data_IF_579423705929
#
_entry.id   IF_579423705929
#
_cell.length_a   1.000
_cell.length_b   1.000
_cell.length_c   1.000
_cell.angle_alpha   90.00
_cell.angle_beta   90.00
_cell.angle_gamma   90.00
#
_symmetry.space_group_name_H-M   'P 1'
#
loop_
_entity.id
_entity.type
_entity.pdbx_description
1 polymer ?
#
# COMPACT_ATOMS: atom_id res chain seq x y z
N UNK A 1 -6.81 -7.74 -19.45
CA UNK A 1 -5.96 -7.79 -20.96
C UNK A 1 -4.71 -8.47 -20.99
N UNK A 2 -3.97 -9.07 -21.55
CA UNK A 2 -2.53 -9.59 -21.19
C UNK A 2 -1.96 -8.64 -21.47
N UNK A 3 -0.25 -8.69 -20.82
CA UNK A 3 0.57 -7.72 -20.86
C UNK A 3 0.90 -7.87 -22.55
N UNK A 4 1.01 -8.71 -23.06
CA UNK A 4 1.22 -8.82 -24.57
C UNK A 4 0.32 -7.66 -25.62
N UNK A 5 -1.06 -8.02 -25.22
CA UNK A 5 -1.48 -6.20 -25.68
C UNK A 5 -0.78 -4.85 -25.78
N UNK A 6 -0.28 -4.91 -24.40
CA UNK A 6 -0.24 -3.43 -23.77
C UNK A 6 0.97 -3.18 -24.41
N UNK A 7 2.21 -4.51 -24.90
CA UNK A 7 3.14 -4.03 -25.42
C UNK A 7 2.87 -3.47 -27.07
N UNK A 8 2.20 -4.33 -27.41
CA UNK A 8 1.68 -4.41 -28.63
C UNK A 8 0.93 -3.01 -29.06
N UNK A 9 0.62 -2.28 -28.03
CA UNK A 9 0.19 -1.03 -28.36
C UNK A 9 0.65 0.11 -28.24
N UNK A 10 2.13 -0.38 -27.10
CA UNK A 10 2.96 1.02 -27.02
C UNK A 10 4.06 0.40 -28.31
N UNK A 11 4.28 -0.23 -29.30
CA UNK A 11 5.40 -1.07 -30.31
C UNK A 11 5.62 -1.10 -29.87
N UNK A 12 6.05 -1.87 -28.48
CA UNK A 12 7.62 -2.15 -28.24
C UNK A 12 7.90 -3.54 -28.50
N UNK A 13 9.06 -4.29 -29.04
CA UNK A 13 9.54 -5.10 -29.58
C UNK A 13 10.01 -6.36 -28.54
N UNK A 14 9.52 -7.57 -29.03
CA UNK A 14 9.93 -8.46 -28.30
C UNK A 14 11.76 -8.85 -27.41
N UNK A 15 12.60 -8.59 -27.61
CA UNK A 15 13.69 -8.50 -27.26
C UNK A 15 13.75 -6.94 -26.66
N UNK A 16 13.33 -6.04 -26.56
CA UNK A 16 12.86 -4.78 -25.69
C UNK A 16 13.18 -4.50 -24.35
N UNK A 17 14.16 -3.63 -23.67
CA UNK A 17 14.52 -3.58 -22.02
C UNK A 17 13.14 -3.59 -21.59
N UNK A 18 12.13 -2.50 -22.77
CA UNK A 18 10.87 -2.38 -21.88
C UNK A 18 10.25 -3.09 -21.29
N UNK A 19 10.56 -4.59 -21.65
CA UNK A 19 9.37 -5.71 -21.51
C UNK A 19 9.55 -6.48 -19.93
N UNK A 20 10.86 -5.82 -19.48
CA UNK A 20 11.51 -6.66 -18.07
C UNK A 20 10.78 -5.63 -16.99
N UNK A 21 9.57 -6.23 -17.03
CA UNK A 21 8.29 -5.34 -16.13
C UNK A 21 7.96 -6.45 -15.05
N UNK A 22 7.30 -6.09 -13.81
CA UNK A 22 6.76 -7.22 -12.91
C UNK A 22 5.24 -7.44 -13.36
N UNK A 23 4.84 -8.49 -12.73
CA UNK A 23 3.39 -8.45 -13.31
C UNK A 23 2.33 -7.54 -12.49
N UNK A 24 1.36 -6.69 -13.15
CA UNK A 24 0.82 -5.68 -12.21
C UNK A 24 -0.49 -6.56 -11.56
N UNK A 25 -0.56 -8.39 -11.55
CA UNK A 25 -0.95 -8.90 -10.67
C UNK A 25 -0.85 -9.12 -9.82
N UNK A 26 0.63 -9.91 -9.43
CA UNK A 26 1.53 -9.32 -8.28
C UNK A 26 1.96 -8.16 -7.76
N UNK A 27 2.16 -7.53 -8.21
CA UNK A 27 3.16 -6.50 -7.89
C UNK A 27 2.35 -4.52 -8.06
N UNK A 28 2.30 -3.63 -7.05
CA UNK A 28 1.95 -2.83 -6.89
C UNK A 28 2.85 -1.79 -8.02
N UNK A 29 3.70 -2.10 -8.48
CA UNK A 29 4.53 -1.39 -9.71
C UNK A 29 3.75 -1.36 -10.74
N UNK A 30 2.83 -0.87 -10.75
CA UNK A 30 2.38 -0.97 -12.33
C UNK A 30 2.09 0.85 -12.36
N UNK A 31 1.99 1.39 -13.89
CA UNK A 31 1.98 2.66 -13.91
C UNK A 31 0.42 3.02 -15.16
N UNK A 32 -0.40 3.61 -15.11
CA UNK A 32 -1.35 4.42 -15.80
C UNK A 32 -0.42 5.42 -16.81
N UNK A 33 -0.27 4.82 -18.19
CA UNK A 33 0.21 5.54 -19.52
C UNK A 33 -1.09 6.03 -20.12
N UNK A 34 -2.15 5.48 -19.56
CA UNK A 34 -3.04 5.85 -20.89
C UNK A 34 -2.64 5.17 -22.17
N UNK A 35 -3.33 6.40 -23.15
CA UNK A 35 -3.08 6.18 -24.64
C UNK A 35 -1.83 6.02 -24.65
N UNK A 36 -1.14 5.22 -25.72
CA UNK A 36 0.19 5.55 -25.88
C UNK A 36 0.48 7.08 -26.87
N UNK A 37 1.20 7.85 -26.29
CA UNK A 37 1.66 9.10 -26.82
C UNK A 37 2.83 9.60 -27.65
N UNK A 38 3.64 10.46 -28.38
CA UNK A 38 5.00 10.52 -29.17
C UNK A 38 5.46 11.26 -28.24
N UNK A 39 5.20 11.58 -27.10
CA UNK A 39 6.43 12.17 -25.67
C UNK A 39 6.31 11.43 -24.62
N UNK A 40 5.69 10.39 -24.47
CA UNK A 40 5.79 9.44 -23.52
C UNK A 40 6.51 8.59 -23.77
N UNK A 41 6.95 8.55 -22.29
CA UNK A 41 8.28 7.24 -21.97
C UNK A 41 8.43 6.33 -22.84
N UNK A 42 7.62 5.46 -23.20
CA UNK A 42 7.82 3.91 -23.95
C UNK A 42 8.01 4.69 -25.51
N UNK A 43 7.65 5.90 -26.45
CA UNK A 43 8.00 6.39 -27.63
C UNK A 43 9.17 6.91 -27.14
N UNK A 44 9.40 7.59 -26.56
CA UNK A 44 10.81 8.21 -26.31
C UNK A 44 12.02 7.36 -25.86
N UNK A 45 11.68 6.09 -25.42
CA UNK A 45 12.43 4.64 -25.09
C UNK A 45 12.66 4.23 -26.66
N UNK A 46 11.77 4.22 -27.21
CA UNK A 46 12.03 3.56 -28.45
C UNK A 46 12.79 4.14 -29.64
N UNK A 47 12.68 5.72 -29.81
CA UNK A 47 13.21 6.43 -30.38
C UNK A 47 14.45 7.07 -29.82
N UNK A 48 15.59 6.05 -28.95
CA UNK A 48 16.55 6.27 -28.55
C UNK A 48 16.81 7.45 -27.93
N UNK A 49 15.70 7.98 -27.54
CA UNK A 49 15.84 9.59 -26.60
C UNK A 49 16.22 9.36 -25.35
N UNK A 50 16.08 7.99 -24.86
CA UNK A 50 16.07 7.10 -23.24
C UNK A 50 16.67 5.83 -23.22
N UNK A 51 17.62 5.79 -22.80
CA UNK A 51 18.42 4.58 -22.91
C UNK A 51 17.95 3.82 -21.74
N UNK A 52 16.91 2.85 -21.94
CA UNK A 52 16.93 1.42 -20.48
C UNK A 52 17.67 0.85 -20.78
N UNK A 53 18.43 0.64 -19.37
CA UNK A 53 19.20 -0.17 -19.10
C UNK A 53 18.82 -1.43 -18.00
N UNK A 54 18.37 -2.54 -18.27
CA UNK A 54 17.60 -3.60 -17.18
C UNK A 54 18.35 -4.69 -17.62
N UNK A 55 18.33 -5.47 -16.96
CA UNK A 55 18.81 -5.71 -14.81
C UNK A 55 19.65 -5.12 -14.49
N UNK A 56 20.18 -4.50 -14.94
CA UNK A 56 21.42 -4.08 -14.72
C UNK A 56 21.25 -2.82 -13.76
N UNK A 57 21.69 -2.73 -12.26
CA UNK A 57 21.52 -1.65 -11.36
C UNK A 57 23.11 -0.97 -11.36
N UNK A 58 23.23 0.12 -10.81
CA UNK A 58 24.82 1.50 -10.42
C UNK A 58 24.78 0.44 -9.22
N UNK A 59 26.38 0.41 -9.02
CA UNK A 59 26.74 -0.43 -8.54
C UNK A 59 27.83 0.77 -7.49
N UNK A 60 28.32 1.52 -8.33
CA UNK A 60 28.98 2.78 -7.42
C UNK A 60 29.39 4.08 -8.53
N UNK A 61 30.11 4.90 -8.44
CA UNK A 61 30.59 5.72 -8.88
C UNK A 61 32.00 5.84 -9.73
N UNK A 62 32.48 6.02 -10.61
CA UNK A 62 33.66 5.72 -11.40
C UNK A 62 34.85 6.75 -11.06
N UNK A 63 36.03 6.18 -10.63
CA UNK A 63 36.93 6.57 -10.22
C UNK A 63 37.59 8.32 -11.25
N UNK A 64 36.76 8.37 -12.40
CA UNK A 64 36.89 9.48 -12.94
C UNK A 64 36.23 10.67 -12.38
N UNK A 65 35.42 10.44 -11.83
CA UNK A 65 34.28 11.72 -11.12
C UNK A 65 33.16 12.24 -12.48
N UNK A 66 33.02 11.57 -13.19
CA UNK A 66 32.42 12.00 -14.80
C UNK A 66 31.04 10.65 -14.82
N UNK A 67 31.58 9.40 -14.00
CA UNK A 67 30.58 8.25 -14.76
C UNK A 67 30.20 7.29 -13.52
N UNK A 68 29.07 6.70 -13.90
CA UNK A 68 28.73 5.31 -13.14
C UNK A 68 29.07 4.21 -13.67
N UNK A 69 28.94 3.42 -12.56
CA UNK A 69 29.55 2.21 -12.85
C UNK A 69 28.46 1.09 -12.53
N UNK A 70 28.24 -0.31 -13.95
CA UNK A 70 26.87 -0.65 -13.71
C UNK A 70 27.27 -1.87 -12.63
N UNK A 71 26.59 -2.87 -12.40
CA UNK A 71 26.96 -3.96 -11.59
C UNK A 71 27.45 -5.52 -12.47
N UNK A 72 27.07 -4.93 -13.58
CA UNK A 72 27.70 -5.94 -14.79
C UNK A 72 29.30 -5.26 -15.13
N UNK A 73 29.69 -4.46 -14.87
CA UNK A 73 31.09 -3.82 -15.27
C UNK A 73 30.94 -2.82 -16.45
N UNK A 74 30.07 -2.35 -16.98
CA UNK A 74 29.71 -1.24 -17.93
C UNK A 74 29.94 0.13 -17.03
N UNK A 75 30.57 1.04 -17.80
CA UNK A 75 30.36 2.04 -17.50
C UNK A 75 30.26 3.29 -18.23
N UNK A 76 29.33 4.34 -17.74
CA UNK A 76 28.23 5.04 -18.24
C UNK A 76 28.84 6.27 -17.65
N UNK A 77 28.92 7.01 -18.72
CA UNK A 77 29.19 8.64 -18.18
C UNK A 77 28.03 9.40 -18.14
N UNK A 78 28.05 10.24 -17.12
CA UNK A 78 27.13 11.26 -16.74
C UNK A 78 27.56 12.35 -16.16
N UNK A 79 26.61 13.33 -16.78
CA UNK A 79 26.93 14.86 -15.97
C UNK A 79 26.17 15.12 -14.95
N UNK A 80 25.17 14.56 -14.78
CA UNK A 80 23.83 14.61 -13.33
C UNK A 80 23.32 13.05 -13.14
N UNK A 81 23.22 12.96 -11.81
CA UNK A 81 21.96 11.51 -11.07
C UNK A 81 21.05 12.15 -10.45
N UNK A 82 20.53 11.78 -11.15
CA UNK A 82 18.70 11.87 -10.38
C UNK A 82 18.59 10.48 -9.72
N UNK A 83 18.20 10.49 -8.53
CA UNK A 83 17.86 9.39 -7.57
C UNK A 83 16.02 9.09 -7.55
N UNK A 84 15.77 8.05 -8.47
CA UNK A 84 14.18 8.24 -8.16
C UNK A 84 14.02 6.87 -7.27
N UNK A 85 14.39 6.56 -5.87
CA UNK A 85 14.53 5.71 -5.59
C UNK A 85 13.25 5.65 -4.12
N UNK A 86 12.39 6.56 -4.71
CA UNK A 86 11.21 6.76 -3.42
C UNK A 86 11.64 7.57 -2.02
N UNK A 87 10.30 7.07 -1.18
CA UNK A 87 10.63 7.82 -0.11
C UNK A 87 11.09 6.95 1.66
N UNK A 88 11.77 7.50 2.56
CA UNK A 88 11.77 6.51 3.99
C UNK A 88 10.32 7.20 5.17
N UNK A 89 10.56 6.58 6.21
CA UNK A 89 9.49 6.88 7.07
C UNK A 89 10.34 8.45 7.88
N UNK A 90 9.58 9.24 8.29
CA UNK A 90 9.53 10.35 8.78
C UNK A 90 9.23 10.53 10.08
N UNK A 91 8.75 9.62 10.70
CA UNK A 91 8.12 9.27 12.13
C UNK A 91 9.84 9.46 12.97
N UNK A 92 10.63 8.45 12.91
CA UNK A 92 11.98 8.51 13.32
C UNK A 92 12.28 10.16 14.42
N UNK A 93 11.96 10.54 12.50
CA UNK A 93 12.73 12.62 13.14
C UNK A 93 11.83 12.83 13.64
N UNK A 94 10.31 12.85 13.56
CA UNK A 94 8.79 13.34 14.41
C UNK A 94 8.88 13.19 15.86
N UNK A 95 8.93 11.79 16.51
CA UNK A 95 8.46 10.95 17.37
C UNK A 95 10.07 11.27 19.05
N UNK A 96 11.02 10.74 18.20
CA UNK A 96 11.91 10.31 19.12
C UNK A 96 13.62 11.22 18.47
N UNK A 97 13.19 12.23 17.73
CA UNK A 97 14.63 13.14 16.98
C UNK A 97 15.79 12.34 16.26
N UNK A 98 16.53 13.14 15.50
CA UNK A 98 17.52 12.19 14.51
C UNK A 98 18.63 12.02 15.42
N UNK A 99 18.57 11.69 16.34
CA UNK A 99 19.64 11.57 17.38
C UNK A 99 19.25 11.04 18.37
N UNK A 100 18.24 9.93 18.56
CA UNK A 100 17.67 9.16 19.72
C UNK A 100 18.05 7.58 19.15
N UNK A 101 18.90 7.18 19.47
CA UNK A 101 18.90 5.51 19.10
C UNK A 101 18.56 4.79 20.08
N UNK A 102 17.29 5.25 20.90
CA UNK A 102 16.93 4.57 21.75
C UNK A 102 15.25 4.04 21.04
N UNK A 103 14.65 4.83 20.10
CA UNK A 103 13.07 4.53 19.75
C UNK A 103 12.35 4.78 20.66
N UNK A 104 11.97 5.06 21.76
CA UNK A 104 11.20 5.52 22.68
C UNK A 104 9.86 5.70 22.24
N UNK A 105 9.60 6.78 22.19
CA UNK A 105 8.41 6.95 21.49
C UNK A 105 7.73 6.09 20.61
N UNK A 106 8.58 5.96 19.55
CA UNK A 106 8.27 4.99 18.70
C UNK A 106 7.53 3.92 18.91
N UNK A 107 8.40 2.97 19.60
CA UNK A 107 8.21 1.82 20.64
C UNK A 107 6.50 1.71 21.15
N UNK A 108 6.78 2.69 22.37
CA UNK A 108 5.59 3.02 23.23
C UNK A 108 4.18 3.17 22.31
N UNK A 109 4.34 3.96 21.22
CA UNK A 109 3.39 4.17 20.05
C UNK A 109 3.16 3.24 19.39
N UNK A 110 3.75 2.01 19.52
CA UNK A 110 3.72 1.03 18.29
C UNK A 110 3.73 0.91 17.10
N UNK A 111 4.43 1.95 16.10
CA UNK A 111 4.62 2.34 15.07
C UNK A 111 5.69 1.96 14.75
N UNK A 112 6.51 1.41 14.98
CA UNK A 112 7.62 0.76 14.72
C UNK A 112 6.87 -0.93 13.87
N UNK A 113 7.57 -1.49 12.83
CA UNK A 113 7.56 -3.09 12.33
C UNK A 113 7.87 -3.97 13.43
N UNK A 114 7.29 -5.51 13.45
CA UNK A 114 8.03 -6.01 14.21
C UNK A 114 7.97 -7.61 13.23
N UNK A 115 9.07 -8.42 14.17
CA UNK A 115 9.48 -9.56 13.05
C UNK A 115 8.24 -10.20 13.01
N UNK A 116 7.95 -10.67 11.99
CA UNK A 116 7.16 -11.97 11.40
C UNK A 116 7.14 -13.14 12.32
N UNK A 117 5.73 -13.11 12.89
CA UNK A 117 5.56 -14.87 13.63
C UNK A 117 5.52 -15.74 12.76
N UNK A 118 6.45 -16.62 12.89
CA UNK A 118 6.82 -17.88 12.25
C UNK A 118 5.93 -19.12 13.00
N UNK A 119 5.01 -18.87 13.78
CA UNK A 119 4.00 -19.91 13.77
C UNK A 119 2.61 -20.09 13.40
N UNK A 120 1.71 -18.46 12.89
CA UNK A 120 0.82 -18.61 12.18
C UNK A 120 0.55 -18.68 10.76
N UNK A 121 0.45 -20.30 10.74
CA UNK A 121 -0.49 -20.40 8.89
C UNK A 121 -1.41 -20.31 8.43
N UNK A 122 -1.74 -18.60 8.20
CA UNK A 122 -2.69 -18.25 7.07
C UNK A 122 -2.85 -18.88 6.01
N UNK A 123 -4.10 -19.46 5.79
CA UNK A 123 -3.78 -20.22 4.06
C UNK A 123 -4.99 -19.13 3.22
N UNK A 124 -5.42 -19.08 2.11
CA UNK A 124 -6.04 -18.69 1.10
C UNK A 124 -6.03 -19.93 -0.22
N UNK A 125 -7.15 -20.22 -0.32
CA UNK A 125 -7.16 -21.21 -1.28
C UNK A 125 -7.71 -20.73 -2.66
N UNK A 126 -7.36 -19.59 -2.91
CA UNK A 126 -7.66 -18.44 -4.28
C UNK A 126 -6.83 -19.32 -5.53
N UNK A 127 -7.82 -19.79 -6.76
CA UNK A 127 -6.86 -20.19 -8.05
C UNK A 127 -6.18 -19.05 -8.62
N UNK A 128 -6.64 -17.52 -8.22
CA UNK A 128 -5.78 -16.33 -9.02
C UNK A 128 -4.21 -17.02 -8.19
N UNK A 129 -4.08 -17.25 -6.90
CA UNK A 129 -2.86 -17.18 -6.42
C UNK A 129 -1.87 -17.93 -6.57
N UNK A 130 -2.01 -19.09 -7.34
CA UNK A 130 -1.66 -20.16 -8.26
C UNK A 130 0.04 -19.57 -8.29
N UNK A 131 1.04 -20.35 -8.51
CA UNK A 131 2.34 -19.51 -8.95
C UNK A 131 2.56 -18.80 -8.76
N UNK A 132 3.04 -18.05 -7.46
CA UNK A 132 3.57 -16.73 -7.04
C UNK A 132 5.03 -16.55 -7.40
N UNK A 133 5.44 -14.83 -7.88
CA UNK A 133 6.63 -14.98 -7.95
C UNK A 133 7.31 -15.15 -6.30
N UNK A 134 8.59 -15.68 -6.33
CA UNK A 134 9.43 -15.88 -4.97
C UNK A 134 8.85 -14.22 -4.04
N UNK A 135 8.91 -14.92 -2.14
CA UNK A 135 8.94 -13.59 -1.25
C UNK A 135 10.31 -13.16 -1.26
N UNK A 136 9.96 -11.55 -1.03
CA UNK A 136 10.92 -10.80 -1.14
C UNK A 136 11.96 -10.80 0.32
N UNK A 137 13.26 -11.14 0.62
CA UNK A 137 14.01 -11.30 1.60
C UNK A 137 13.28 -10.28 3.02
N UNK A 138 12.78 -9.25 2.85
CA UNK A 138 12.48 -8.32 3.93
C UNK A 138 10.97 -8.17 4.05
N UNK A 139 10.27 -8.76 3.39
CA UNK A 139 8.96 -9.22 3.01
C UNK A 139 8.52 -10.20 4.16
N UNK A 140 9.25 -11.42 3.93
CA UNK A 140 9.67 -12.32 4.78
C UNK A 140 9.83 -12.21 6.42
N UNK A 141 10.76 -11.08 6.57
CA UNK A 141 10.85 -10.98 7.97
C UNK A 141 9.93 -9.49 8.99
N UNK A 142 9.50 -8.91 8.01
CA UNK A 142 9.06 -7.82 9.21
C UNK A 142 7.30 -7.97 8.74
N UNK A 143 6.48 -7.53 9.78
CA UNK A 143 5.27 -7.30 9.91
C UNK A 143 4.53 -5.98 10.62
N UNK A 144 4.02 -5.32 9.84
CA UNK A 144 3.38 -4.18 10.52
C UNK A 144 2.61 -4.41 11.97
N UNK A 145 2.22 -3.22 12.76
CA UNK A 145 2.02 -3.24 13.82
C UNK A 145 0.76 -1.99 14.20
N UNK A 146 0.73 -1.58 12.58
CA UNK A 146 -0.90 -1.02 12.61
C UNK A 146 -1.77 -1.42 12.40
N UNK A 147 -2.78 -1.34 13.06
CA UNK A 147 -4.46 -2.14 12.12
C UNK A 147 -4.90 -1.24 11.23
N UNK A 148 -4.76 -2.00 10.41
CA UNK A 148 -5.68 -1.51 8.80
C UNK A 148 -4.87 -0.16 8.26
N UNK A 149 -3.50 0.02 9.00
CA UNK A 149 -3.20 1.13 8.83
C UNK A 149 -3.57 2.52 8.74
N UNK A 150 -3.94 2.59 9.89
CA UNK A 150 -4.43 3.49 10.67
C UNK A 150 -4.38 3.76 11.89
N UNK A 151 -4.28 2.94 12.97
CA UNK A 151 -4.10 2.86 14.64
C UNK A 151 -3.24 1.63 14.80
N UNK A 152 -2.35 2.01 15.58
CA UNK A 152 -1.30 1.08 16.18
C UNK A 152 -1.38 0.01 16.80
N UNK A 153 -1.31 -0.64 16.72
CA UNK A 153 -2.02 -1.99 17.61
C UNK A 153 -1.66 -1.61 19.44
N UNK A 154 -0.95 -1.11 19.92
CA UNK A 154 -1.06 -0.33 21.18
C UNK A 154 -1.68 0.49 21.87
N UNK A 155 -2.40 1.39 20.79
CA UNK A 155 -3.15 2.25 20.90
C UNK A 155 -4.68 1.79 20.71
N UNK A 156 -5.04 0.66 20.19
CA UNK A 156 -6.40 0.57 20.03
C UNK A 156 -7.51 0.54 20.76
N UNK A 157 -7.25 0.09 22.09
CA UNK A 157 -8.28 0.64 23.43
C UNK A 157 -8.27 2.23 23.97
N UNK A 158 -7.07 2.80 23.57
CA UNK A 158 -6.49 4.12 24.02
C UNK A 158 -7.18 5.25 23.24
N UNK A 159 -7.69 5.26 22.05
CA UNK A 159 -8.01 5.95 21.13
C UNK A 159 -8.21 7.39 20.94
N UNK A 160 -6.50 7.65 21.09
CA UNK A 160 -5.90 8.84 21.25
C UNK A 160 -4.92 9.04 20.31
N UNK A 161 -4.80 7.66 19.02
CA UNK A 161 -3.44 7.98 18.54
C UNK A 161 -4.01 7.28 16.75
N UNK A 162 -4.01 7.98 15.82
CA UNK A 162 -4.56 7.42 14.81
C UNK A 162 -3.71 7.93 13.51
N UNK A 163 -3.62 7.48 12.42
CA UNK A 163 -2.59 8.15 11.20
C UNK A 163 -3.47 8.11 9.73
N UNK A 164 -3.54 8.90 9.15
CA UNK A 164 -4.64 8.86 7.49
C UNK A 164 -3.05 9.09 6.87
N UNK A 165 -3.73 8.12 5.63
CA UNK A 165 -2.65 8.35 4.39
C UNK A 165 -1.39 7.26 4.57
N UNK A 166 -1.49 6.24 5.04
CA UNK A 166 0.03 5.45 5.65
C UNK A 166 -0.30 3.96 4.69
N UNK A 167 -2.30 4.15 4.13
CA UNK A 167 -1.86 2.93 3.23
C UNK A 167 -2.17 3.57 1.87
N UNK A 168 -1.58 2.67 0.88
CA UNK A 168 -1.43 2.67 -0.43
C UNK A 168 -2.94 2.61 -1.61
N UNK A 169 -3.19 3.23 -1.96
CA UNK A 169 -4.70 3.24 -2.91
C UNK A 169 -4.25 3.39 -4.03
N UNK A 170 -4.95 3.18 -5.27
CA UNK A 170 -5.19 3.63 -6.69
C UNK A 170 -6.43 4.61 -6.42
N UNK A 171 -7.00 5.08 -5.28
CA UNK A 171 -8.14 6.01 -5.18
C UNK A 171 -7.96 6.51 -3.81
N UNK A 172 -6.92 7.29 -3.87
CA UNK A 172 -6.27 7.87 -2.57
C UNK A 172 -7.18 9.03 -1.91
N UNK A 173 -7.90 9.84 -2.94
CA UNK A 173 -8.98 10.57 -2.03
C UNK A 173 -9.95 10.38 -1.85
N UNK A 174 -11.08 9.03 -2.11
CA UNK A 174 -11.95 8.27 -1.69
C UNK A 174 -11.90 7.35 -0.53
N UNK A 175 -10.56 6.80 -0.12
CA UNK A 175 -9.67 6.12 0.96
C UNK A 175 -9.92 7.07 1.91
N UNK A 176 -8.97 7.94 2.04
CA UNK A 176 -8.47 8.82 2.83
C UNK A 176 -9.74 9.29 3.66
N UNK A 177 -10.93 9.90 2.56
CA UNK A 177 -11.86 10.52 2.98
C UNK A 177 -12.75 9.33 4.35
N UNK A 178 -12.86 7.89 3.97
CA UNK A 178 -13.17 7.11 4.58
C UNK A 178 -12.61 6.83 5.51
N UNK A 179 -11.33 6.53 5.83
CA UNK A 179 -10.24 6.68 6.54
C UNK A 179 -10.78 7.42 7.95
N UNK A 180 -10.99 9.03 7.48
CA UNK A 180 -11.10 10.07 7.83
C UNK A 180 -12.24 9.76 9.32
N UNK A 181 -13.45 9.73 8.33
CA UNK A 181 -14.41 9.02 9.25
C UNK A 181 -14.41 7.59 9.90
N UNK A 182 -13.44 7.04 10.19
CA UNK A 182 -13.41 5.85 10.33
C UNK A 182 -12.80 6.16 11.76
N UNK A 183 -11.19 7.54 11.60
CA UNK A 183 -10.72 8.04 12.79
C UNK A 183 -11.22 9.00 13.35
N UNK A 184 -12.50 9.00 13.09
CA UNK A 184 -13.49 10.53 13.63
C UNK A 184 -14.52 9.70 14.64
N UNK A 185 -15.01 8.22 14.02
CA UNK A 185 -15.58 7.54 15.13
C UNK A 185 -14.77 6.77 15.88
N UNK A 186 -14.01 6.41 15.62
CA UNK A 186 -12.55 5.46 17.02
C UNK A 186 -12.57 6.94 17.92
N UNK A 187 -12.34 7.83 17.65
CA UNK A 187 -12.14 9.16 18.89
C UNK A 187 -13.45 9.12 19.41
N UNK A 188 -14.57 9.19 18.92
CA UNK A 188 -15.59 9.75 19.56
C UNK A 188 -16.26 8.49 20.39
N UNK A 189 -15.78 7.11 20.31
CA UNK A 189 -16.26 6.18 21.04
C UNK A 189 -16.76 5.32 20.35
N UNK A 190 -17.43 6.18 18.82
CA UNK A 190 -18.39 5.39 18.19
C UNK A 190 -18.59 3.99 18.60
N UNK A 191 -19.75 3.15 18.38
CA UNK A 191 -20.24 1.95 18.64
C UNK A 191 -19.68 1.10 17.69
N UNK A 192 -18.29 0.43 16.99
CA UNK A 192 -17.82 0.30 15.99
C UNK A 192 -17.37 -1.03 16.25
N UNK A 193 -16.97 -1.74 15.02
CA UNK A 193 -16.53 -3.11 15.48
C UNK A 193 -14.62 -3.00 15.23
N UNK A 194 -14.07 -3.19 16.64
CA UNK A 194 -12.55 -3.12 16.71
C UNK A 194 -12.00 -4.64 17.39
N UNK A 195 -10.71 -4.80 17.23
CA UNK A 195 -10.22 -5.40 18.31
C UNK A 195 -10.08 -4.98 19.72
N UNK A 196 -10.77 -6.47 20.62
CA UNK A 196 -10.89 -6.08 22.15
C UNK A 196 -9.39 -5.76 22.76
N UNK A 197 -8.99 -5.74 22.39
CA UNK A 197 -7.14 -5.62 23.26
C UNK A 197 -6.46 -5.81 21.90
N UNK A 198 -4.96 -4.82 22.55
CA UNK A 198 -3.78 -4.92 21.93
C UNK A 198 -3.20 -6.47 20.78
N UNK A 199 -3.59 -7.22 21.69
CA UNK A 199 -3.32 -8.80 21.40
C UNK A 199 -4.07 -9.06 20.44
N UNK A 200 -5.58 -8.87 20.42
CA UNK A 200 -6.40 -9.33 19.12
C UNK A 200 -5.86 -8.21 17.60
N UNK A 201 -5.53 -6.78 17.99
CA UNK A 201 -5.37 -6.09 17.58
C UNK A 201 -3.85 -6.45 16.79
N UNK A 202 -3.18 -6.92 16.92
CA UNK A 202 -1.80 -7.54 16.82
C UNK A 202 -1.91 -9.01 15.81
N UNK A 203 -2.50 -9.52 16.29
CA UNK A 203 -3.08 -10.86 15.41
C UNK A 203 -3.93 -10.32 14.20
N UNK A 204 -4.75 -9.46 14.38
CA UNK A 204 -5.58 -9.17 13.01
C UNK A 204 -3.96 -8.17 11.96
N UNK A 205 -3.19 -7.88 12.42
CA UNK A 205 -2.11 -7.44 11.84
C UNK A 205 -1.22 -8.38 10.87
N UNK A 206 -1.08 -9.27 11.91
CA UNK A 206 -0.15 -11.05 11.39
C UNK A 206 -1.07 -10.95 10.19
N UNK A 207 -2.36 -11.45 10.29
CA UNK A 207 -3.33 -11.65 9.29
C UNK A 207 -2.91 -10.99 8.12
N UNK A 208 -3.22 -9.95 8.14
CA UNK A 208 -3.14 -8.91 6.98
C UNK A 208 -1.89 -8.87 6.32
N UNK A 209 -0.99 -8.68 7.23
CA UNK A 209 0.69 -9.17 6.70
C UNK A 209 0.92 -10.72 6.33
N UNK A 210 0.42 -11.48 6.05
CA UNK A 210 0.36 -12.63 5.81
C UNK A 210 -0.49 -12.79 4.09
N UNK A 211 -1.44 -12.28 4.10
CA UNK A 211 -2.14 -11.50 3.17
C UNK A 211 -1.19 -11.50 2.04
N UNK A 212 -0.86 -9.67 3.08
CA UNK A 212 -0.27 -9.00 1.77
C UNK A 212 1.09 -9.77 1.46
N UNK A 213 1.74 -10.53 2.11
CA UNK A 213 2.91 -11.78 1.56
C UNK A 213 2.46 -12.20 0.62
N UNK A 214 1.51 -12.87 0.73
CA UNK A 214 0.53 -13.93 -0.69
C UNK A 214 0.35 -12.70 -1.72
N UNK A 215 -0.20 -12.10 -1.53
CA UNK A 215 -0.84 -11.34 -2.51
C UNK A 215 0.16 -10.38 -3.53
N UNK A 216 1.36 -9.91 -2.75
CA UNK A 216 2.02 -8.57 -3.09
C UNK A 216 3.58 -9.23 -2.70
N UNK A 217 4.18 -10.96 -2.94
CA UNK A 217 5.17 -11.09 -2.59
C UNK A 217 6.68 -10.92 -2.57
N UNK A 218 6.66 -9.37 -3.61
CA UNK A 218 7.96 -9.04 -3.84
C UNK A 218 8.00 -7.55 -3.55
N UNK A 219 7.03 -7.24 -2.45
CA UNK A 219 6.52 -5.84 -2.43
C UNK A 219 6.71 -5.94 -0.51
N UNK A 220 7.58 -5.05 0.07
CA UNK A 220 7.74 -5.23 1.44
C UNK A 220 6.95 -4.02 2.07
N UNK A 221 5.62 -4.32 2.87
CA UNK A 221 4.91 -3.58 3.41
C UNK A 221 5.27 -2.97 4.71
N UNK A 222 6.20 -3.70 4.85
CA UNK A 222 6.16 -2.79 6.89
C UNK A 222 7.97 -2.29 6.89
N UNK A 223 8.69 -1.97 5.78
CA UNK A 223 9.98 -1.33 6.17
C UNK A 223 9.66 0.14 6.18
N UNK A 224 8.19 0.84 5.32
CA UNK A 224 8.14 2.02 5.44
C UNK A 224 6.73 2.60 6.27
N UNK A 225 6.56 2.29 7.05
CA UNK A 225 5.71 2.32 8.35
C UNK A 225 4.75 3.51 8.08
N UNK A 226 5.65 4.85 7.51
CA UNK A 226 4.93 5.77 7.32
C UNK A 226 4.33 6.28 5.73
N UNK A 227 4.41 5.03 5.03
CA UNK A 227 4.03 5.39 3.55
C UNK A 227 3.47 3.87 3.27
N UNK A 228 3.87 3.11 3.74
CA UNK A 228 3.18 1.55 3.30
C UNK A 228 2.35 0.39 4.22
N UNK A 229 2.10 0.90 5.75
CA UNK A 229 1.97 0.35 6.75
C UNK A 229 0.68 -0.49 6.46
N UNK A 230 0.10 -0.24 5.14
CA UNK A 230 -1.26 -0.91 4.74
C UNK A 230 -1.00 -0.92 3.02
N UNK A 231 -1.29 -2.09 2.49
CA UNK A 231 -1.33 -1.74 0.76
C UNK A 231 -3.02 -2.38 0.42
N UNK A 232 -3.67 -1.30 0.32
CA UNK A 232 -4.94 -1.73 -0.78
C UNK A 232 -4.92 -1.47 -1.98
N UNK A 233 -3.98 -1.74 -2.88
CA UNK A 233 -3.80 -1.28 -3.91
C UNK A 233 -4.83 -1.21 -4.83
N UNK A 234 -5.00 -2.56 -5.45
CA UNK A 234 -6.29 -2.76 -6.48
C UNK A 234 -7.61 -3.06 -5.65
N UNK A 235 -7.18 -3.63 -4.12
CA UNK A 235 -8.25 -4.30 -3.19
C UNK A 235 -8.69 -2.45 -2.55
N UNK A 236 -8.77 -1.65 -2.84
CA UNK A 236 -9.25 -0.42 -2.29
C UNK A 236 -11.16 -0.57 -1.62
N UNK A 237 -11.49 -1.29 -3.07
CA UNK A 237 -12.60 -1.25 -2.71
C UNK A 237 -13.02 -1.94 -1.30
N UNK A 238 -12.92 -3.47 -1.30
CA UNK A 238 -12.80 -3.95 -0.57
C UNK A 238 -12.50 -3.50 1.22
N UNK A 239 -11.20 -2.56 1.12
CA UNK A 239 -10.54 -2.07 2.10
C UNK A 239 -11.57 -0.70 3.07
N UNK A 240 -12.26 -0.10 1.83
CA UNK A 240 -13.05 0.58 2.25
C UNK A 240 -14.82 -0.11 2.69
N UNK A 241 -15.20 -1.13 2.10
CA UNK A 241 -16.14 -1.72 2.50
C UNK A 241 -15.74 -2.49 4.55
N UNK A 242 -14.84 -2.52 4.38
CA UNK A 242 -14.17 -3.34 5.76
C UNK A 242 -14.49 -2.13 6.88
N UNK A 243 -13.91 -0.80 6.77
CA UNK A 243 -13.84 0.39 7.21
C UNK A 243 -15.11 1.07 7.70
N UNK A 244 -16.50 0.87 6.57
CA UNK A 244 -17.82 1.10 6.69
C UNK A 244 -18.31 -0.19 7.32
N UNK A 245 -17.83 -0.89 7.40
CA UNK A 245 -18.54 -2.47 7.84
C UNK A 245 -18.10 -2.16 9.60
N UNK A 246 -16.94 -1.84 10.22
CA UNK A 246 -16.58 -1.24 11.23
C UNK A 246 -17.29 -0.30 11.72
N UNK A 247 -17.81 0.62 10.85
CA UNK A 247 -18.44 2.15 11.54
C UNK A 247 -19.71 1.24 11.41
N UNK A 248 -20.34 0.26 11.35
CA UNK A 248 -21.64 -0.42 11.28
C UNK A 248 -22.46 0.46 10.11
N UNK A 249 -21.76 0.85 8.75
CA UNK A 249 -22.27 1.97 8.08
C UNK A 249 -22.67 0.47 7.03
N UNK A 250 -23.34 1.18 5.72
CA UNK A 250 -23.75 0.47 4.24
C UNK A 250 -22.55 0.25 3.74
N UNK A 251 -22.34 -0.84 3.39
CA UNK A 251 -21.23 -1.68 2.70
C UNK A 251 -21.51 -2.19 1.21
N UNK A 252 -20.79 -1.71 -0.03
CA UNK A 252 -20.95 -2.44 -1.47
C UNK A 252 -22.00 -1.12 -2.12
N UNK A 253 -21.41 0.38 -1.21
CA UNK A 253 -22.56 1.70 -1.75
C UNK A 253 -22.39 1.44 -3.09
N UNK A 254 -22.02 1.29 -4.21
CA UNK A 254 -21.73 1.53 -6.06
C UNK A 254 -22.99 0.57 -6.31
N UNK A 255 -23.05 -0.49 -5.53
CA UNK A 255 -24.27 -1.64 -5.94
C UNK A 255 -23.68 -2.57 -6.88
N UNK A 256 -24.52 -3.35 -7.61
CA UNK A 256 -24.36 -4.35 -8.21
C UNK A 256 -24.17 -5.92 -7.46
N UNK A 257 -23.64 -6.76 -8.09
CA UNK A 257 -23.33 -8.34 -7.10
C UNK A 257 -22.36 -8.47 -7.77
N UNK A 258 -21.67 -10.20 -7.81
CA UNK A 258 -20.47 -10.41 -8.14
C UNK A 258 -20.05 -10.64 -9.34
N UNK A 259 -21.55 -10.55 -10.16
CA UNK A 259 -21.34 -10.75 -12.07
C UNK A 259 -21.28 -8.95 -12.45
N UNK A 260 -22.08 -8.10 -11.88
CA UNK A 260 -21.89 -6.51 -12.53
C UNK A 260 -21.20 -5.75 -11.21
N UNK A 261 -20.37 -5.98 -10.69
CA UNK A 261 -19.69 -5.22 -9.74
C UNK A 261 -18.16 -4.62 -10.38
N UNK A 262 -17.34 -5.25 -11.57
CA UNK A 262 -16.55 -5.16 -12.06
C UNK A 262 -16.56 -4.22 -13.07
N UNK A 263 -17.84 -3.88 -13.42
CA UNK A 263 -18.43 -2.38 -14.35
C UNK A 263 -19.22 -1.36 -13.34
N UNK A 264 -19.15 -1.23 -11.97
CA UNK A 264 -19.77 0.06 -11.80
C UNK A 264 -18.36 0.69 -10.84
N UNK A 265 -18.77 1.90 -11.89
CA UNK A 265 -18.07 3.11 -11.23
C UNK A 265 -18.19 3.36 -9.72
N UNK A 266 -17.30 3.69 -9.26
CA UNK A 266 -17.14 3.84 -7.59
C UNK A 266 -17.21 5.92 -7.38
N UNK A 267 -18.53 6.09 -6.97
CA UNK A 267 -18.18 7.88 -7.01
C UNK A 267 -18.14 8.05 -6.22
N UNK A 268 -17.49 9.56 -5.74
CA UNK A 268 -17.58 10.12 -4.49
C UNK A 268 -18.85 10.77 -3.78
N UNK A 269 -19.76 10.61 -4.44
CA UNK A 269 -21.53 10.76 -4.04
C UNK A 269 -21.74 9.57 -3.16
N UNK A 270 -21.67 8.68 -3.40
CA UNK A 270 -21.52 7.56 -2.64
C UNK A 270 -21.33 7.54 -0.72
N UNK A 271 -19.96 8.53 -0.45
CA UNK A 271 -19.41 8.70 0.36
C UNK A 271 -20.31 10.13 1.41
N UNK A 272 -20.89 11.35 0.24
CA UNK A 272 -21.23 12.29 0.60
C UNK A 272 -21.91 12.38 1.68
N UNK A 273 -22.71 11.83 2.22
CA UNK A 273 -24.00 11.66 3.21
C UNK A 273 -23.00 10.87 4.62
N UNK A 274 -21.62 10.18 4.68
CA UNK A 274 -21.24 9.60 5.82
C UNK A 274 -21.09 10.08 7.03
N UNK A 275 -21.27 11.52 7.46
CA UNK A 275 -21.40 12.13 8.72
C UNK A 275 -22.45 12.23 8.91
N UNK A 276 -23.89 12.16 8.37
CA UNK A 276 -24.98 12.07 8.85
C UNK A 276 -25.31 10.88 9.04
N UNK A 277 -25.21 10.07 8.11
CA UNK A 277 -25.20 8.20 8.73
C UNK A 277 -24.76 7.77 9.75
N UNK A 278 -23.58 8.24 10.48
CA UNK A 278 -22.58 8.30 11.42
C UNK A 278 -23.34 9.20 12.65
N UNK A 279 -23.64 10.13 12.57
CA UNK A 279 -24.62 10.86 13.63
C UNK A 279 -25.77 10.31 13.77
N UNK A 280 -26.74 9.63 13.16
CA UNK A 280 -27.99 9.06 13.23
C UNK A 280 -27.65 8.07 13.73
N UNK A 281 -26.62 7.21 13.37
CA UNK A 281 -26.43 5.61 14.03
C UNK A 281 -25.92 6.11 15.74
N UNK A 282 -25.37 6.96 16.00
CA UNK A 282 -24.90 7.31 17.40
C UNK A 282 -25.82 8.25 18.02
N UNK A 283 -26.99 8.80 17.61
CA UNK A 283 -27.84 8.85 18.24
C UNK A 283 -29.32 7.80 18.48
N UNK A 284 -29.45 6.95 17.44
CA UNK A 284 -29.85 5.64 17.70
C UNK A 284 -29.05 5.00 19.26
N UNK A 285 -27.69 4.61 19.25
CA UNK A 285 -26.99 4.08 19.98
C UNK A 285 -27.66 4.53 21.72
N UNK A 286 -27.31 5.81 21.57
CA UNK A 286 -27.35 6.79 22.74
C UNK A 286 -28.84 6.51 23.26
N UNK A 287 -30.10 6.68 22.64
CA UNK A 287 -31.27 6.57 22.75
C UNK A 287 -31.51 4.94 23.71
N UNK A 288 -30.42 3.87 23.01
CA UNK A 288 -30.87 2.51 23.38
C UNK A 288 -30.12 2.13 24.68
N UNK A 289 -29.02 3.14 25.07
CA UNK A 289 -27.86 2.84 26.15
C UNK A 289 -28.71 3.68 27.64
N UNK A 290 -29.89 4.05 27.42
CA UNK A 290 -30.54 4.81 28.60
C UNK A 290 -31.37 3.92 28.60
#
# INVERSE_FOLDING_TARGET
MSITTQFRAAKIPKGSPLRNVASPFWSIRANDEGVPRENGFHALALAGKIQVITPAHVAGFGEDGKSVMLQDGRRLAASAIILGTGYRSSWEDLFDGKWSSLKKTLNELGLNPHAASSGTSHHWDYTTLSNPPPIHPDAKRWSSTIYRGIVPAKNITKRNLAVNGTGISMNNGYTAEVVAHWISSYFMEDPMRLPENTEAALAATEREAAWLKQRHPQTPTALKPSYTAYLSFMSWPQYTDDLLEDMGLRVLRSGGNWLTWPFKVIALDEISDLKEERDSRRAKFALVSR
#
